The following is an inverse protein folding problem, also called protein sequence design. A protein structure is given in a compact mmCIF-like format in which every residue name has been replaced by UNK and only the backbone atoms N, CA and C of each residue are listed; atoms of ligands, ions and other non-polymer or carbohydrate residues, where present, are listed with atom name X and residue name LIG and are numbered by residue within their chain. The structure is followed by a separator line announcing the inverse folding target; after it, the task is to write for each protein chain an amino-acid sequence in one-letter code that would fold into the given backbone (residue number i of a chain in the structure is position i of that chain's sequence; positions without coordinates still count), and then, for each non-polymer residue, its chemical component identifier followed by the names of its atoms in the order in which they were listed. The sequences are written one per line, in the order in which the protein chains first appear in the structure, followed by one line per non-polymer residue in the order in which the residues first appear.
data_IF_137511571928
#
_entry.id   IF_137511571928
#
_cell.length_a   1.000
_cell.length_b   1.000
_cell.length_c   1.000
_cell.angle_alpha   90.00
_cell.angle_beta   90.00
_cell.angle_gamma   90.00
#
_symmetry.space_group_name_H-M   'P 1'
#
loop_
_entity.id
_entity.type
_entity.pdbx_description
1 polymer ?
#
# COMPACT_ATOMS: atom_id res chain seq x y z
N UNK A 1 -3.01 -72.69 4.40
CA UNK A 1 -3.79 -71.44 4.21
C UNK A 1 -2.39 -70.56 3.30
N UNK A 2 -2.78 -70.08 2.40
CA UNK A 2 -2.05 -69.53 1.26
C UNK A 2 -1.52 -68.23 1.28
N UNK A 3 -0.24 -67.84 1.41
CA UNK A 3 0.87 -67.20 1.53
C UNK A 3 0.99 -66.51 0.04
N UNK A 4 0.35 -67.46 -0.92
CA UNK A 4 0.45 -66.39 -2.31
C UNK A 4 -0.76 -65.59 -2.65
N UNK A 5 -2.12 -65.70 -1.69
CA UNK A 5 -2.93 -65.41 -1.84
C UNK A 5 -2.95 -63.38 -1.34
N UNK A 6 -2.06 -63.48 -0.03
CA UNK A 6 -1.89 -62.38 0.91
C UNK A 6 -0.98 -61.43 -0.37
N UNK A 7 -0.04 -62.04 -1.24
CA UNK A 7 0.99 -60.89 -1.54
C UNK A 7 0.40 -60.68 -3.29
N UNK A 8 -0.53 -61.47 -3.71
CA UNK A 8 -1.09 -60.95 -4.56
C UNK A 8 -2.73 -59.47 -4.39
N UNK A 9 -3.24 -59.84 -3.30
CA UNK A 9 -3.86 -58.80 -2.51
C UNK A 9 -2.94 -57.38 -2.15
N UNK A 10 -1.46 -57.05 -1.64
CA UNK A 10 -0.83 -56.11 -1.36
C UNK A 10 -0.05 -55.74 -2.76
N UNK A 11 -0.30 -56.05 -4.23
CA UNK A 11 0.25 -55.63 -5.05
C UNK A 11 -1.30 -54.91 -5.82
N UNK A 12 -2.33 -54.96 -5.35
CA UNK A 12 -3.45 -54.74 -6.27
C UNK A 12 -3.67 -53.32 -5.51
N UNK A 13 -3.61 -53.16 -4.11
CA UNK A 13 -4.03 -52.02 -3.47
C UNK A 13 -2.46 -50.94 -3.30
N UNK A 14 -2.05 -50.66 -3.80
CA UNK A 14 -0.66 -49.46 -4.61
C UNK A 14 -1.33 -48.74 -5.34
N UNK A 15 -2.12 -47.79 -4.53
CA UNK A 15 -2.73 -46.57 -5.76
C UNK A 15 -1.19 -45.84 -6.02
N UNK A 16 -0.90 -45.70 -7.49
CA UNK A 16 0.16 -45.08 -7.97
C UNK A 16 0.18 -43.57 -7.40
N UNK A 17 0.75 -43.23 -6.37
CA UNK A 17 0.86 -41.55 -6.02
C UNK A 17 1.62 -40.77 -7.12
N UNK A 18 0.94 -40.18 -7.31
CA UNK A 18 0.94 -39.19 -8.88
C UNK A 18 2.11 -38.42 -8.17
N UNK A 19 3.77 -38.67 -8.56
CA UNK A 19 5.06 -37.85 -8.29
C UNK A 19 4.36 -36.65 -9.20
N UNK A 20 4.12 -35.66 -8.10
CA UNK A 20 3.78 -34.29 -8.77
C UNK A 20 5.64 -33.21 -9.10
N UNK A 21 6.18 -33.62 -9.91
CA UNK A 21 7.63 -33.55 -10.21
C UNK A 21 7.29 -32.10 -10.30
N UNK A 22 7.53 -31.32 -9.18
CA UNK A 22 7.01 -30.09 -9.10
C UNK A 22 8.89 -29.66 -8.45
N UNK A 23 8.64 -28.72 -8.83
CA UNK A 23 9.93 -27.64 -8.76
C UNK A 23 10.92 -27.86 -7.13
N UNK A 24 9.67 -28.71 -6.41
CA UNK A 24 9.78 -28.55 -5.02
C UNK A 24 10.51 -30.19 -4.76
N UNK A 25 10.10 -30.77 -5.59
CA UNK A 25 11.29 -31.84 -5.49
C UNK A 25 12.30 -32.54 -4.95
N UNK A 26 13.37 -31.53 -5.58
CA UNK A 26 14.95 -31.59 -5.00
C UNK A 26 15.21 -30.46 -3.52
N UNK A 27 14.25 -29.83 -3.23
CA UNK A 27 14.66 -29.30 -1.71
C UNK A 27 14.01 -29.44 -0.80
N UNK A 28 15.00 -30.79 0.39
CA UNK A 28 14.59 -31.02 1.18
C UNK A 28 13.85 -29.71 2.64
N UNK A 29 12.52 -29.22 2.06
CA UNK A 29 11.90 -28.16 2.85
C UNK A 29 10.63 -28.52 3.45
N UNK A 30 11.22 -28.91 4.43
CA UNK A 30 9.62 -29.43 5.81
C UNK A 30 8.39 -28.30 5.15
N UNK A 31 6.96 -29.34 4.93
CA UNK A 31 5.69 -28.12 4.91
C UNK A 31 5.58 -27.54 5.79
N UNK A 32 6.07 -27.03 6.57
CA UNK A 32 6.02 -25.30 7.71
C UNK A 32 6.87 -24.83 7.17
N UNK A 33 7.71 -24.79 6.56
CA UNK A 33 8.73 -23.80 5.81
C UNK A 33 8.45 -23.43 4.94
N UNK A 34 7.63 -24.43 3.88
CA UNK A 34 7.08 -23.78 2.21
C UNK A 34 5.84 -23.19 3.38
N UNK A 35 5.10 -23.22 4.02
CA UNK A 35 3.71 -22.62 4.12
C UNK A 35 4.22 -21.52 4.32
N UNK A 36 5.39 -21.36 5.57
CA UNK A 36 6.26 -19.74 5.51
C UNK A 36 6.12 -18.80 4.69
N UNK A 37 6.81 -19.73 3.72
CA UNK A 37 7.18 -19.05 2.16
C UNK A 37 6.53 -18.38 1.63
N UNK A 38 5.16 -19.29 1.72
CA UNK A 38 4.20 -19.04 0.67
C UNK A 38 3.10 -17.81 1.80
N UNK A 39 2.60 -17.65 2.79
CA UNK A 39 2.65 -16.54 3.59
C UNK A 39 3.48 -15.43 2.91
N UNK A 40 4.79 -15.29 3.04
CA UNK A 40 6.04 -14.40 3.20
C UNK A 40 5.54 -13.84 1.61
N UNK A 41 5.60 -14.33 0.76
CA UNK A 41 5.88 -14.00 -0.95
C UNK A 41 3.63 -13.62 -0.80
N UNK A 42 3.18 -13.68 -0.52
CA UNK A 42 1.66 -13.01 -0.62
C UNK A 42 1.67 -12.09 0.21
N UNK A 43 2.49 -11.83 1.33
CA UNK A 43 2.34 -10.80 2.18
C UNK A 43 2.93 -9.91 1.15
N UNK A 44 4.18 -10.26 0.49
CA UNK A 44 5.52 -9.42 -0.17
C UNK A 44 4.09 -9.01 -1.15
N UNK A 45 3.91 -9.41 -1.88
CA UNK A 45 3.34 -9.07 -3.11
C UNK A 45 1.82 -8.42 -2.91
N UNK A 46 1.40 -8.31 -1.74
CA UNK A 46 0.34 -8.14 -1.22
C UNK A 46 0.77 -6.36 -0.57
N UNK A 47 2.11 -6.15 -0.01
CA UNK A 47 3.12 -5.11 -0.03
C UNK A 47 3.62 -4.36 -0.92
N UNK A 48 3.79 -5.23 -2.31
CA UNK A 48 4.33 -4.75 -3.61
C UNK A 48 3.25 -3.91 -4.22
N UNK A 49 1.64 -4.48 -3.72
CA UNK A 49 0.39 -3.84 -4.70
C UNK A 49 0.19 -2.59 -4.23
N UNK A 50 0.55 -2.52 -2.88
CA UNK A 50 0.04 -1.42 -1.70
C UNK A 50 1.00 0.15 -2.58
N UNK A 51 2.40 -0.96 -2.48
CA UNK A 51 3.14 0.74 -3.43
C UNK A 51 3.24 0.34 -4.46
N UNK A 52 2.63 -0.48 -5.44
CA UNK A 52 2.89 -0.23 -6.79
C UNK A 52 1.46 0.50 -7.59
N UNK A 53 0.46 0.79 -6.89
CA UNK A 53 -0.75 1.17 -7.26
C UNK A 53 -0.47 2.82 -7.30
N UNK A 54 0.40 3.38 -6.95
CA UNK A 54 0.40 5.81 -7.20
C UNK A 54 1.14 5.77 -8.33
N UNK A 55 1.44 5.15 -9.78
CA UNK A 55 1.64 5.80 -10.54
C UNK A 55 0.76 6.98 -11.60
N UNK A 56 -0.28 7.09 -11.45
CA UNK A 56 -1.45 8.47 -12.09
C UNK A 56 -1.61 8.42 -11.06
N UNK A 57 -1.78 9.98 -11.02
CA UNK A 57 -2.48 10.79 -9.96
C UNK A 57 -1.35 12.32 -10.24
N UNK A 58 -2.15 13.00 -9.95
CA UNK A 58 -1.40 14.56 -9.53
C UNK A 58 -0.89 14.36 -7.70
N UNK A 59 -0.22 14.74 -7.71
CA UNK A 59 0.56 15.23 -6.07
C UNK A 59 0.39 16.63 -5.85
N UNK A 60 -0.52 16.94 -4.64
CA UNK A 60 -0.56 18.06 -3.88
C UNK A 60 0.69 18.01 -2.61
N UNK A 61 1.59 19.00 -2.97
CA UNK A 61 2.62 19.54 -1.45
C UNK A 61 1.80 20.03 -0.70
N UNK A 62 1.96 20.38 0.69
CA UNK A 62 2.14 21.46 1.05
C UNK A 62 3.46 21.89 1.90
N UNK A 63 3.28 22.99 1.66
CA UNK A 63 4.24 24.50 2.09
C UNK A 63 3.53 25.07 3.53
N UNK A 64 4.22 24.54 4.32
CA UNK A 64 3.44 24.99 6.06
C UNK A 64 4.29 26.39 5.83
N UNK A 65 5.10 27.00 5.63
CA UNK A 65 5.62 27.70 5.66
C UNK A 65 6.38 28.77 6.60
N UNK A 66 7.00 27.60 7.19
CA UNK A 66 7.74 27.49 8.76
C UNK A 66 6.94 27.04 9.58
N UNK A 67 5.94 26.06 9.47
CA UNK A 67 5.02 25.36 10.25
C UNK A 67 5.46 23.92 10.39
N UNK A 68 4.72 23.25 11.20
CA UNK A 68 5.02 21.82 11.00
C UNK A 68 5.42 21.11 9.40
N UNK A 69 5.75 20.30 9.36
CA UNK A 69 5.83 19.38 7.94
C UNK A 69 4.41 18.64 7.48
N UNK A 70 3.79 19.12 6.50
CA UNK A 70 2.73 18.47 6.34
C UNK A 70 2.71 17.48 4.73
N UNK A 71 2.53 15.74 5.01
CA UNK A 71 3.14 14.96 4.05
C UNK A 71 1.58 15.49 3.11
N UNK A 72 2.97 15.63 1.48
CA UNK A 72 1.74 15.79 -0.08
C UNK A 72 0.63 14.31 0.21
N UNK A 73 -0.52 14.83 -0.22
CA UNK A 73 -1.60 13.83 -0.69
C UNK A 73 -0.97 13.75 -2.49
N UNK A 74 -1.34 12.56 -2.99
CA UNK A 74 -1.69 12.09 -4.02
C UNK A 74 -3.42 11.55 -4.55
N UNK A 75 -3.63 12.83 -5.92
CA UNK A 75 -5.27 12.69 -5.92
C UNK A 75 -5.39 12.57 -6.93
N UNK A 76 -6.41 11.85 -7.58
CA UNK A 76 -6.88 11.89 -9.10
C UNK A 76 -7.45 13.00 -9.93
N UNK A 77 -7.51 13.50 -10.71
CA UNK A 77 -8.38 14.41 -11.48
C UNK A 77 -10.06 14.14 -10.99
N UNK A 78 -10.32 15.75 -10.31
CA UNK A 78 -11.37 16.14 -9.97
C UNK A 78 -11.86 15.39 -8.59
N UNK A 79 -10.68 15.09 -8.00
CA UNK A 79 -10.97 14.05 -6.47
C UNK A 79 -10.99 15.73 -5.73
N UNK A 80 -11.38 15.37 -4.48
CA UNK A 80 -10.83 16.38 -3.25
C UNK A 80 -9.70 15.98 -2.43
N UNK A 81 -8.85 16.83 -1.97
CA UNK A 81 -8.14 16.54 -0.64
C UNK A 81 -8.90 16.02 0.38
N UNK A 82 -8.30 14.86 1.38
CA UNK A 82 -8.21 14.46 2.46
C UNK A 82 -7.94 16.05 3.26
N UNK A 83 -8.42 16.57 4.22
CA UNK A 83 -8.20 17.29 5.31
C UNK A 83 -6.72 16.99 5.81
N UNK A 84 -5.84 17.81 5.70
CA UNK A 84 -4.52 17.32 6.25
C UNK A 84 -4.92 17.77 7.66
N UNK A 85 -3.74 17.22 8.82
CA UNK A 85 -3.61 17.75 10.40
C UNK A 85 -3.34 19.31 9.68
N UNK A 86 -4.03 19.88 10.81
CA UNK A 86 -3.57 21.79 10.27
C UNK A 86 -1.73 21.71 11.49
N UNK A 87 -1.46 22.11 10.28
CA UNK A 87 0.31 22.49 11.00
C UNK A 87 0.36 23.78 11.84
N UNK A 88 1.30 23.57 12.63
CA UNK A 88 1.55 24.33 13.78
C UNK A 88 2.74 25.42 13.73
N UNK A 89 2.76 26.58 13.99
CA UNK A 89 3.88 27.65 14.15
C UNK A 89 3.74 28.40 15.28
N UNK A 90 4.97 28.57 16.06
CA UNK A 90 4.70 28.70 17.20
C UNK A 90 4.44 30.96 16.85
N UNK A 91 3.94 30.94 17.94
CA UNK A 91 3.14 32.54 17.79
C UNK A 91 1.94 33.19 16.82
N UNK A 92 1.71 32.18 16.20
CA UNK A 92 0.77 32.22 15.01
C UNK A 92 -0.28 30.92 15.21
N UNK A 93 -1.28 31.69 14.74
CA UNK A 93 -2.97 30.98 14.38
C UNK A 93 -2.86 30.21 12.82
N UNK A 94 -3.47 29.05 12.80
CA UNK A 94 -2.91 28.63 11.02
C UNK A 94 -4.72 29.22 10.33
N UNK A 95 -4.85 29.69 9.47
CA UNK A 95 -5.69 30.51 9.08
C UNK A 95 -6.48 29.23 7.94
N UNK A 96 -5.86 29.03 6.91
CA UNK A 96 -6.02 27.75 5.55
C UNK A 96 -4.77 27.47 4.42
N UNK A 97 -5.42 26.75 3.51
CA UNK A 97 -4.61 26.60 2.56
C UNK A 97 -4.77 27.58 1.05
N UNK A 98 -3.86 28.00 0.48
CA UNK A 98 -3.77 28.84 -0.04
C UNK A 98 -2.85 28.37 -1.37
N UNK A 99 -2.91 28.77 -2.97
CA UNK A 99 -2.83 28.48 -4.19
C UNK A 99 -1.42 29.24 -4.05
N UNK A 100 -1.25 30.35 -3.81
CA UNK A 100 0.00 31.10 -3.96
C UNK A 100 0.66 31.28 -2.17
N UNK A 101 1.83 31.66 -2.54
CA UNK A 101 2.82 32.18 -1.54
C UNK A 101 1.82 33.41 -0.53
N UNK A 102 1.41 34.31 -1.56
CA UNK A 102 0.85 35.60 -0.99
C UNK A 102 -0.46 35.50 -0.27
N UNK A 103 -1.20 34.46 -0.01
CA UNK A 103 -2.32 34.10 0.53
C UNK A 103 -3.15 34.52 0.14
N UNK A 104 -3.58 34.85 -1.27
CA UNK A 104 -4.36 35.33 -1.86
C UNK A 104 -5.66 34.90 -2.58
N UNK A 105 -5.18 33.61 -2.84
CA UNK A 105 -6.44 32.46 -2.94
C UNK A 105 -6.37 31.36 -2.43
N UNK A 106 -7.64 31.66 -1.20
CA UNK A 106 -7.70 30.58 -0.90
C UNK A 106 -8.19 29.04 -1.71
N UNK A 107 -7.70 28.05 -0.84
CA UNK A 107 -8.35 26.86 -1.36
C UNK A 107 -9.54 26.40 -0.39
N UNK A 108 -10.14 25.90 -0.95
CA UNK A 108 -11.55 25.65 0.16
C UNK A 108 -11.02 23.61 -0.51
N UNK A 109 -11.24 22.93 1.15
CA UNK A 109 -10.67 21.86 1.19
C UNK A 109 -12.31 20.95 0.94
N UNK A 110 -13.26 21.43 1.30
CA UNK A 110 -14.56 20.81 0.91
C UNK A 110 -15.14 21.22 -0.62
N UNK A 111 -14.67 21.90 -1.26
CA UNK A 111 -15.40 22.06 -3.09
C UNK A 111 -14.11 22.04 -3.68
N UNK A 112 -13.12 22.64 -3.68
CA UNK A 112 -11.88 22.56 -4.76
C UNK A 112 -11.45 21.15 -4.67
N UNK A 113 -11.43 20.76 -6.14
CA UNK A 113 -10.88 19.51 -6.67
C UNK A 113 -9.35 19.54 -7.01
N UNK A 114 -9.04 18.67 -7.09
CA UNK A 114 -7.36 18.55 -7.38
C UNK A 114 -7.81 18.75 -9.21
N UNK A 115 -7.06 19.49 -10.13
CA UNK A 115 -7.08 18.93 -11.24
C UNK A 115 -5.50 18.93 -11.95
N UNK A 116 -4.58 19.01 -11.61
CA UNK A 116 -3.01 19.28 -11.43
C UNK A 116 -2.22 19.25 -10.30
N UNK A 117 -1.05 18.90 -11.02
CA UNK A 117 -0.30 18.95 -9.67
C UNK A 117 0.14 20.16 -8.58
N UNK A 118 0.23 20.63 -7.87
CA UNK A 118 -0.17 21.75 -7.21
C UNK A 118 0.82 22.06 -5.74
N UNK A 119 0.93 23.02 -5.54
CA UNK A 119 1.60 23.12 -4.37
C UNK A 119 0.68 24.18 -3.21
N UNK A 120 0.09 23.77 -2.00
CA UNK A 120 -0.45 24.55 -0.98
C UNK A 120 0.08 24.89 -0.11
N UNK A 121 -0.12 26.47 0.17
CA UNK A 121 0.73 26.99 1.25
C UNK A 121 -0.34 27.76 1.92
N UNK A 122 0.17 27.15 3.20
CA UNK A 122 -0.10 28.08 4.84
C UNK A 122 -0.51 29.35 5.08
N UNK A 123 -1.29 29.81 5.13
CA UNK A 123 -1.90 31.36 5.78
C UNK A 123 -1.82 31.28 7.26
N UNK A 124 -1.73 31.98 7.91
CA UNK A 124 -1.90 32.35 9.22
C UNK A 124 -1.84 33.47 9.53
N UNK A 125 -2.31 33.85 10.79
CA UNK A 125 -2.42 35.00 11.80
C UNK A 125 -1.56 35.32 12.75
N UNK A 126 -1.39 36.13 13.19
CA UNK A 126 -0.34 36.47 14.56
C UNK A 126 -1.32 36.67 15.49
N UNK A 127 -0.77 35.58 16.35
CA UNK A 127 -1.65 35.54 17.88
C UNK A 127 -1.36 36.89 18.95
#
# INVERSE_FOLDING_TARGET
MNTIEQQKQDQKNTVPQRQLRGLYSKVNISVKSLNIIIVVLAAALILCMVVGVSNAGFTVQFDSLGGTTVESQKRQYGELLEAPSPPTREGYSFDGWYLDINTTRPWNLEKDTVTESMTLYAGWHIL
#
